data_IF_234518030896
#
_entry.id   IF_234518030896
#
_cell.length_a   1.000
_cell.length_b   1.000
_cell.length_c   1.000
_cell.angle_alpha   90.00
_cell.angle_beta   90.00
_cell.angle_gamma   90.00
#
_symmetry.space_group_name_H-M   'P 1'
#
loop_
_entity.id
_entity.type
_entity.pdbx_description
1 polymer ?
#
# COMPACT_ATOMS: atom_id res chain seq x y z
N UNK A 1 -25.42 -54.50 10.93
CA UNK A 1 -25.62 -53.43 10.34
C UNK A 1 -24.92 -52.12 10.50
N UNK A 2 -24.66 -51.17 10.07
CA UNK A 2 -23.86 -49.83 10.11
C UNK A 2 -25.30 -49.35 11.01
N UNK A 3 -24.82 -48.75 12.31
CA UNK A 3 -25.80 -47.88 12.87
C UNK A 3 -26.25 -46.96 12.39
N UNK A 4 -27.05 -45.52 12.30
CA UNK A 4 -27.23 -44.51 11.73
C UNK A 4 -26.36 -43.44 12.66
N UNK A 5 -25.97 -43.58 14.18
CA UNK A 5 -25.10 -43.25 14.77
C UNK A 5 -23.37 -43.25 14.25
N UNK A 6 -23.31 -44.07 13.68
CA UNK A 6 -21.89 -44.50 13.51
C UNK A 6 -21.82 -43.71 11.32
N UNK A 7 -22.75 -43.82 11.11
CA UNK A 7 -23.17 -43.53 9.39
C UNK A 7 -23.07 -41.41 10.03
N UNK A 8 -23.76 -40.74 10.84
CA UNK A 8 -23.09 -39.44 11.03
C UNK A 8 -22.08 -39.21 11.40
N UNK A 9 -21.32 -39.74 12.61
CA UNK A 9 -19.69 -39.55 13.13
C UNK A 9 -18.98 -39.94 11.74
N UNK A 10 -19.00 -40.89 10.81
CA UNK A 10 -18.39 -40.65 9.34
C UNK A 10 -18.58 -39.11 8.69
N UNK A 11 -19.66 -39.13 8.57
CA UNK A 11 -20.64 -37.91 7.87
C UNK A 11 -19.51 -36.27 8.44
N UNK A 12 -19.43 -36.58 9.30
CA UNK A 12 -18.88 -35.46 10.40
C UNK A 12 -16.90 -35.46 10.58
N UNK A 13 -16.58 -36.52 10.64
CA UNK A 13 -15.30 -36.91 9.83
C UNK A 13 -14.93 -36.28 8.57
N UNK A 14 -15.69 -36.72 8.19
CA UNK A 14 -15.45 -36.35 6.01
C UNK A 14 -15.48 -34.82 6.09
N UNK A 15 -16.90 -34.17 6.66
CA UNK A 15 -16.99 -32.56 6.88
C UNK A 15 -15.58 -32.06 7.39
N UNK A 16 -14.82 -32.61 8.35
CA UNK A 16 -13.96 -32.01 8.94
C UNK A 16 -12.47 -32.34 7.59
N UNK A 17 -12.49 -33.19 6.99
CA UNK A 17 -11.30 -33.68 6.12
C UNK A 17 -11.11 -32.56 5.12
N UNK A 18 -12.96 -32.31 4.48
CA UNK A 18 -13.12 -31.56 3.24
C UNK A 18 -12.85 -30.01 3.48
N UNK A 19 -12.78 -29.85 4.72
CA UNK A 19 -12.95 -28.40 5.47
C UNK A 19 -11.16 -28.07 5.40
N UNK A 20 -10.62 -28.67 5.94
CA UNK A 20 -9.17 -28.98 5.98
C UNK A 20 -8.39 -28.81 4.63
N UNK A 21 -8.76 -29.68 3.60
CA UNK A 21 -8.58 -29.80 2.37
C UNK A 21 -8.59 -28.64 1.72
N UNK A 22 -9.71 -28.07 1.53
CA UNK A 22 -10.27 -26.83 1.50
C UNK A 22 -9.43 -25.89 1.69
N UNK A 23 -9.05 -25.44 3.08
CA UNK A 23 -8.51 -24.44 3.72
C UNK A 23 -7.10 -24.45 3.23
N UNK A 24 -6.57 -25.48 2.95
CA UNK A 24 -4.92 -25.56 2.47
C UNK A 24 -4.78 -25.26 1.11
N UNK A 25 -6.07 -25.83 0.17
CA UNK A 25 -5.90 -25.24 -1.43
C UNK A 25 -6.53 -23.95 -0.85
N UNK A 26 -7.15 -23.25 -0.43
CA UNK A 26 -7.37 -22.16 -0.67
C UNK A 26 -6.21 -20.79 -0.45
N UNK A 27 -5.13 -21.61 0.69
CA UNK A 27 -3.82 -20.95 1.59
C UNK A 27 -3.15 -20.95 0.12
N UNK A 28 -2.85 -22.25 -0.71
CA UNK A 28 -2.53 -22.53 -1.78
C UNK A 28 -2.22 -21.47 -2.54
N UNK A 29 -3.89 -21.13 -3.18
CA UNK A 29 -4.24 -20.64 -4.18
C UNK A 29 -4.24 -19.19 -3.95
N UNK A 30 -3.79 -18.57 -2.53
CA UNK A 30 -3.85 -17.22 -2.16
C UNK A 30 -2.35 -17.06 -2.63
N UNK A 31 -1.43 -17.41 -1.67
CA UNK A 31 0.28 -17.65 -1.77
C UNK A 31 0.25 -17.18 -3.34
N UNK A 32 0.16 -18.66 -4.57
CA UNK A 32 0.29 -18.34 -5.67
C UNK A 32 -0.33 -17.18 -6.88
N UNK A 33 -1.74 -16.50 -6.42
CA UNK A 33 -2.17 -15.32 -6.48
C UNK A 33 -1.32 -14.25 -6.41
N UNK A 34 -0.78 -13.98 -4.90
CA UNK A 34 -0.06 -12.90 -4.48
C UNK A 34 1.79 -12.55 -5.07
N UNK A 35 2.08 -14.42 -5.11
CA UNK A 35 3.38 -14.37 -6.31
C UNK A 35 3.13 -13.84 -7.35
N UNK A 36 1.97 -13.95 -7.92
CA UNK A 36 1.46 -13.06 -9.54
C UNK A 36 1.30 -12.15 -9.23
N UNK A 37 0.57 -11.64 -8.23
CA UNK A 37 0.18 -9.77 -7.78
C UNK A 37 1.99 -9.37 -7.66
N UNK A 38 2.39 -9.63 -7.28
CA UNK A 38 3.94 -9.35 -7.19
C UNK A 38 5.04 -9.50 -8.00
N UNK A 39 5.03 -10.26 -9.09
CA UNK A 39 5.36 -10.05 -10.01
C UNK A 39 5.56 -9.35 -11.61
N UNK A 40 3.80 -9.01 -11.32
CA UNK A 40 3.11 -7.90 -12.37
C UNK A 40 3.23 -6.57 -11.38
N UNK A 41 3.34 -6.12 -10.45
CA UNK A 41 2.97 -5.21 -9.75
C UNK A 41 1.56 -4.99 -9.74
N UNK A 42 0.65 -6.43 -9.54
CA UNK A 42 -0.52 -5.77 -9.53
C UNK A 42 -1.24 -5.51 -8.16
N UNK A 43 -2.37 -5.10 -7.87
CA UNK A 43 -3.35 -4.84 -6.57
C UNK A 43 -3.85 -5.75 -6.07
N UNK A 44 -4.50 -5.87 -5.49
CA UNK A 44 -6.12 -5.97 -5.13
C UNK A 44 -6.91 -5.50 -5.96
N UNK A 45 -6.85 -4.05 -5.73
CA UNK A 45 -7.85 -3.26 -6.76
C UNK A 45 -7.83 -3.38 -7.82
N UNK A 46 -6.96 -3.81 -8.80
CA UNK A 46 -6.77 -4.53 -10.19
C UNK A 46 -7.70 -5.67 -10.65
N UNK A 47 -7.97 -6.67 -9.58
CA UNK A 47 -8.55 -8.06 -9.40
C UNK A 47 -9.88 -7.45 -9.03
N UNK A 48 -10.66 -6.43 -8.91
CA UNK A 48 -12.34 -5.85 -8.17
C UNK A 48 -12.36 -5.29 -9.59
N UNK A 49 -11.90 -5.02 -10.68
CA UNK A 49 -12.60 -5.37 -12.05
C UNK A 49 -13.08 -3.52 -12.23
N UNK A 50 -12.01 -3.00 -11.74
CA UNK A 50 -12.06 -1.57 -12.03
C UNK A 50 -11.12 -0.94 -13.04
N UNK A 51 -11.73 -1.04 -13.85
CA UNK A 51 -11.11 -0.83 -15.93
C UNK A 51 -10.03 0.13 -15.55
N UNK A 52 -8.68 -0.41 -16.03
CA UNK A 52 -7.12 0.19 -15.72
C UNK A 52 -6.97 1.94 -16.11
N UNK A 53 -7.64 2.50 -14.89
CA UNK A 53 -7.32 3.99 -14.79
C UNK A 53 -5.77 3.72 -15.07
N UNK A 54 -4.98 4.39 -15.91
CA UNK A 54 -3.94 4.24 -16.10
C UNK A 54 -2.97 4.03 -15.24
N UNK A 55 -1.25 3.65 -15.15
CA UNK A 55 -0.52 3.51 -13.64
C UNK A 55 -0.61 4.40 -13.39
N UNK A 56 -1.12 4.40 -12.04
CA UNK A 56 -1.16 5.44 -10.30
C UNK A 56 0.14 5.21 -10.15
N UNK A 57 0.88 6.24 -11.06
CA UNK A 57 2.34 6.35 -10.61
C UNK A 57 2.58 6.18 -8.93
N UNK A 58 3.10 5.08 -8.60
CA UNK A 58 3.39 4.76 -7.53
C UNK A 58 4.24 6.31 -6.58
N UNK A 59 3.31 6.59 -5.88
CA UNK A 59 3.81 8.03 -4.65
C UNK A 59 3.46 8.80 -6.00
N UNK A 60 2.73 9.92 -5.17
CA UNK A 60 3.52 11.32 -5.46
C UNK A 60 4.74 11.71 -4.63
N UNK A 61 5.56 11.10 -5.65
CA UNK A 61 7.09 11.51 -4.60
C UNK A 61 7.22 13.01 -4.42
N UNK A 62 6.93 12.97 -2.68
CA UNK A 62 6.87 14.22 -1.99
C UNK A 62 8.24 14.81 -2.61
N UNK A 63 7.91 15.49 -3.75
CA UNK A 63 9.62 16.62 -4.10
C UNK A 63 10.03 16.86 -2.70
N UNK A 64 11.50 16.05 -3.15
CA UNK A 64 12.13 16.61 -1.88
C UNK A 64 11.81 17.65 -1.51
N UNK A 65 11.97 18.27 0.33
CA UNK A 65 11.88 19.77 0.44
C UNK A 65 13.52 19.98 -0.24
N UNK A 66 13.81 21.05 -0.56
CA UNK A 66 14.64 21.98 -1.12
C UNK A 66 15.26 22.81 -0.05
N UNK A 67 14.22 23.36 0.54
CA UNK A 67 14.54 24.37 1.59
C UNK A 67 13.55 24.32 2.96
N UNK A 68 14.41 24.47 3.95
CA UNK A 68 13.97 24.48 5.03
C UNK A 68 14.18 25.48 6.68
N UNK A 69 13.13 26.05 6.68
CA UNK A 69 13.45 27.03 7.90
C UNK A 69 13.98 26.46 9.42
N UNK A 70 14.91 26.93 9.92
CA UNK A 70 15.30 26.22 11.14
C UNK A 70 14.74 27.11 12.47
N UNK A 71 13.71 28.38 12.24
CA UNK A 71 12.80 28.97 13.42
C UNK A 71 11.80 28.10 13.62
N UNK A 72 11.17 28.05 12.25
CA UNK A 72 9.61 27.23 12.26
C UNK A 72 9.87 25.80 11.64
N UNK A 73 10.84 25.39 11.45
CA UNK A 73 11.02 23.46 11.04
C UNK A 73 9.75 23.87 9.75
N UNK A 74 9.59 25.13 8.76
CA UNK A 74 8.52 24.72 7.78
C UNK A 74 9.76 24.57 6.45
N UNK A 75 9.21 23.29 5.51
CA UNK A 75 10.28 22.77 4.43
C UNK A 75 9.29 23.21 3.09
N UNK A 76 10.20 23.75 2.36
CA UNK A 76 9.78 24.41 0.78
C UNK A 76 10.42 23.34 0.06
N UNK A 77 9.35 22.85 -1.20
CA UNK A 77 10.21 22.00 -1.90
C UNK A 77 10.20 23.05 -3.62
N UNK A 78 10.73 24.13 -3.29
CA UNK A 78 11.26 24.38 -4.48
C UNK A 78 10.38 24.89 -5.69
N UNK A 79 8.98 24.18 -5.58
CA UNK A 79 7.62 24.28 -6.40
C UNK A 79 6.50 24.95 -5.80
N UNK A 80 5.92 25.72 -6.73
CA UNK A 80 5.04 26.56 -6.18
C UNK A 80 5.02 27.93 -5.72
N UNK A 81 4.12 28.58 -5.23
CA UNK A 81 4.43 29.71 -4.16
C UNK A 81 5.11 29.16 -3.11
N UNK A 82 6.23 31.05 -2.78
CA UNK A 82 7.35 30.52 -1.75
C UNK A 82 6.43 31.17 -0.67
N UNK A 83 6.57 30.49 0.31
CA UNK A 83 5.87 30.74 1.94
C UNK A 83 6.58 31.88 2.36
N UNK A 84 5.55 32.38 3.27
CA UNK A 84 5.90 33.80 4.02
C UNK A 84 7.35 33.78 4.68
N UNK A 85 7.92 33.13 5.32
CA UNK A 85 9.35 32.81 6.05
C UNK A 85 10.49 33.19 5.44
N UNK A 86 10.02 32.50 3.90
CA UNK A 86 11.41 32.53 3.03
C UNK A 86 10.91 34.01 2.31
N UNK A 87 9.93 34.64 1.98
CA UNK A 87 9.47 35.81 1.61
C UNK A 87 10.22 36.77 2.86
N UNK A 88 10.07 36.70 3.89
CA UNK A 88 10.13 37.60 4.76
C UNK A 88 11.47 37.36 4.70
N UNK A 89 12.41 36.60 4.92
CA UNK A 89 14.17 36.04 4.34
C UNK A 89 14.64 36.60 3.63
N UNK A 90 13.86 36.81 2.44
CA UNK A 90 14.64 37.22 1.40
C UNK A 90 14.75 38.79 1.61
N UNK A 91 13.18 39.72 2.29
CA UNK A 91 13.28 41.28 2.48
C UNK A 91 14.53 41.23 3.26
N UNK A 92 14.65 40.56 4.50
CA UNK A 92 15.71 40.99 5.26
C UNK A 92 16.87 40.41 4.74
N UNK A 93 17.34 40.47 3.33
CA UNK A 93 18.20 40.42 2.54
C UNK A 93 19.05 38.86 2.98
N UNK A 94 18.27 37.91 3.14
CA UNK A 94 18.75 36.92 3.28
C UNK A 94 18.65 35.71 2.58
N UNK A 95 19.67 34.93 2.00
CA UNK A 95 19.82 33.92 0.40
C UNK A 95 18.90 32.56 0.75
N UNK A 96 18.21 32.66 -0.70
CA UNK A 96 17.54 31.90 -0.95
C UNK A 96 18.58 30.12 0.05
N UNK A 97 19.56 30.18 -0.64
CA UNK A 97 20.67 29.07 -0.47
C UNK A 97 21.04 28.79 0.92
N UNK A 98 20.91 30.21 2.36
CA UNK A 98 21.10 29.84 3.49
C UNK A 98 20.07 28.36 3.97
N UNK A 99 18.82 28.80 3.70
CA UNK A 99 17.86 27.77 3.76
C UNK A 99 17.67 26.38 3.67
N UNK A 100 18.88 25.88 2.18
CA UNK A 100 18.84 24.93 1.57
C UNK A 100 19.21 23.66 2.47
N UNK A 101 18.38 22.78 1.79
CA UNK A 101 18.79 21.44 2.89
C UNK A 101 19.49 20.21 2.04
#
# INVERSE_FOLDING_TARGET
>A
MTNIQELLAQKAALEKQIAEAQRAARADAIAKVKSLMAEYGLTAADLAGRAPTAPKAEGTKKVAAKYRDPATNQTWTGRGLKPKWLQAALAEGKSLSDFAI
#
